data_IF_458292794834
#
_entry.id   IF_458292794834
#
_cell.length_a   1.000
_cell.length_b   1.000
_cell.length_c   1.000
_cell.angle_alpha   90.00
_cell.angle_beta   90.00
_cell.angle_gamma   90.00
#
_symmetry.space_group_name_H-M   'P 1'
#
loop_
_entity.id
_entity.type
_entity.pdbx_description
1 polymer ?
#
# COMPACT_ATOMS: atom_id res chain seq x y z
N UNK A 1 -22.30 -7.21 15.38
CA UNK A 1 -22.07 -8.10 14.22
C UNK A 1 -21.75 -7.36 12.57
N UNK A 2 -22.89 -6.49 12.76
CA UNK A 2 -22.58 -5.57 11.25
C UNK A 2 -22.09 -4.12 11.61
N UNK A 3 -21.36 -3.86 12.67
CA UNK A 3 -20.74 -2.26 12.59
C UNK A 3 -19.44 -2.89 12.10
N UNK A 4 -18.74 -4.30 11.99
CA UNK A 4 -17.38 -4.13 11.96
C UNK A 4 -17.36 -4.73 10.60
N UNK A 5 -18.19 -5.50 9.85
CA UNK A 5 -18.68 -5.66 8.85
C UNK A 5 -18.26 -4.20 7.84
N UNK A 6 -19.02 -3.28 8.40
CA UNK A 6 -18.99 -2.10 7.86
C UNK A 6 -17.23 -1.06 7.56
N UNK A 7 -17.24 -1.29 9.04
CA UNK A 7 -15.83 -0.83 8.83
C UNK A 7 -14.95 -1.49 8.13
N UNK A 8 -14.67 -2.52 7.65
CA UNK A 8 -13.27 -3.28 6.60
C UNK A 8 -14.09 -3.03 5.62
N UNK A 9 -14.99 -2.62 5.17
CA UNK A 9 -15.88 -2.58 3.44
C UNK A 9 -15.47 -1.29 3.82
N UNK A 10 -15.40 0.07 4.55
CA UNK A 10 -15.20 1.13 4.27
C UNK A 10 -13.41 1.32 4.20
N UNK A 11 -12.66 0.45 5.14
CA UNK A 11 -11.45 1.10 5.04
C UNK A 11 -11.25 -0.11 3.32
N UNK A 12 -11.38 -1.37 2.94
CA UNK A 12 -11.46 -2.02 1.57
C UNK A 12 -11.14 -0.60 0.41
N UNK A 13 -12.60 0.23 0.81
CA UNK A 13 -12.54 1.15 -0.44
C UNK A 13 -11.79 2.40 -0.28
N UNK A 14 -11.52 2.64 1.07
CA UNK A 14 -10.74 3.93 1.12
C UNK A 14 -8.94 3.62 0.53
N UNK A 15 -8.75 2.37 1.30
CA UNK A 15 -7.20 1.58 0.51
C UNK A 15 -6.69 1.64 -0.90
N UNK A 16 -8.29 0.89 -1.71
CA UNK A 16 -8.54 1.37 -3.18
C UNK A 16 -8.19 2.85 -3.80
N UNK A 17 -9.06 3.54 -3.06
CA UNK A 17 -8.58 5.33 -3.25
C UNK A 17 -7.29 5.49 -2.88
N UNK A 18 -6.47 4.82 -2.52
CA UNK A 18 -5.41 5.23 -2.01
C UNK A 18 -3.95 5.10 -2.88
N UNK A 19 -4.63 3.93 -3.44
CA UNK A 19 -3.54 3.33 -4.69
C UNK A 19 -4.13 3.76 -5.94
N UNK A 20 -5.48 4.22 -6.44
CA UNK A 20 -5.59 4.98 -7.10
C UNK A 20 -5.14 6.37 -7.25
N UNK A 21 -4.97 7.28 -6.26
CA UNK A 21 -4.24 8.25 -6.22
C UNK A 21 -3.28 8.06 -6.03
N UNK A 22 -2.21 7.27 -5.81
CA UNK A 22 -0.66 7.69 -5.46
C UNK A 22 -0.68 7.82 -4.02
N UNK A 23 -1.24 7.27 -3.32
CA UNK A 23 -1.76 7.83 -1.28
C UNK A 23 -1.20 6.08 -1.27
N UNK A 24 -1.12 5.24 -1.22
CA UNK A 24 -0.61 3.84 -1.21
C UNK A 24 0.57 3.93 -0.01
N UNK A 25 1.45 4.18 -0.15
CA UNK A 25 2.99 4.40 0.94
C UNK A 25 2.71 5.36 2.08
N UNK A 26 1.89 5.95 2.11
CA UNK A 26 1.61 7.30 3.20
C UNK A 26 1.59 6.57 4.17
N UNK A 27 1.95 6.79 5.37
CA UNK A 27 1.51 6.08 6.52
C UNK A 27 0.51 6.44 7.36
N UNK A 28 0.11 5.91 7.68
CA UNK A 28 -1.74 5.83 8.79
C UNK A 28 -1.22 6.96 9.76
N UNK A 29 -1.84 8.14 9.76
CA UNK A 29 -1.20 9.11 10.85
C UNK A 29 0.00 9.85 9.94
N UNK A 30 0.42 10.21 9.03
CA UNK A 30 0.92 11.26 8.31
C UNK A 30 -0.26 12.03 7.78
N UNK A 31 -0.37 13.21 8.79
CA UNK A 31 -1.52 14.22 8.00
C UNK A 31 -0.91 15.11 6.99
N UNK A 32 -1.79 15.15 5.61
CA UNK A 32 -1.05 16.02 4.46
C UNK A 32 -1.02 17.59 5.10
N UNK A 33 -1.96 17.37 6.30
CA UNK A 33 -1.77 19.16 6.35
C UNK A 33 -1.01 19.75 7.31
N UNK A 34 -0.08 19.06 7.90
CA UNK A 34 1.15 19.35 8.78
C UNK A 34 2.41 19.28 8.93
N UNK A 35 2.92 18.19 7.49
CA UNK A 35 4.12 18.52 6.94
C UNK A 35 4.12 19.03 5.49
N UNK A 36 2.81 19.53 4.88
CA UNK A 36 3.06 20.61 3.33
C UNK A 36 3.54 19.48 2.48
N UNK A 37 3.66 18.49 2.68
CA UNK A 37 5.08 17.81 1.66
C UNK A 37 4.24 16.50 0.95
N UNK A 38 3.08 16.52 1.55
CA UNK A 38 1.96 14.99 1.18
C UNK A 38 1.51 15.53 -0.31
N UNK A 39 2.41 14.65 -1.38
CA UNK A 39 2.09 15.08 -2.59
C UNK A 39 1.86 13.82 -3.32
N UNK A 40 0.63 13.47 -4.27
CA UNK A 40 0.21 12.31 -4.32
C UNK A 40 1.46 12.22 -5.19
N UNK A 41 2.07 10.40 -5.13
CA UNK A 41 3.21 10.35 -5.81
C UNK A 41 2.98 9.91 -8.00
N UNK A 42 3.95 10.55 -8.27
CA UNK A 42 4.02 10.67 -9.99
C UNK A 42 3.75 9.03 -9.93
N UNK A 43 2.78 8.41 -10.70
CA UNK A 43 3.15 7.18 -11.31
C UNK A 43 4.13 6.27 -11.62
N UNK A 44 5.09 6.93 -12.34
CA UNK A 44 6.77 6.42 -12.49
C UNK A 44 6.96 5.61 -11.12
N UNK A 45 7.33 6.71 -10.26
CA UNK A 45 8.14 6.81 -8.72
C UNK A 45 6.82 5.20 -7.94
N UNK A 46 5.60 5.55 -8.16
CA UNK A 46 4.40 4.71 -8.04
C UNK A 46 5.00 3.01 -7.84
N UNK A 47 5.37 2.85 -9.62
CA UNK A 47 5.61 1.61 -10.11
C UNK A 47 6.60 1.44 -9.97
N UNK A 48 8.05 1.93 -9.54
CA UNK A 48 9.52 1.63 -9.50
C UNK A 48 9.31 1.21 -7.51
N UNK A 49 8.35 1.89 -6.65
CA UNK A 49 8.39 0.94 -5.67
C UNK A 49 7.80 0.03 -5.35
N UNK A 50 6.69 -0.06 -6.55
CA UNK A 50 5.92 -1.76 -6.18
C UNK A 50 7.30 -2.68 -6.59
N UNK A 51 7.60 -2.37 -7.84
CA UNK A 51 8.81 -3.12 -8.41
C UNK A 51 10.06 -3.48 -7.10
N UNK A 52 10.32 -2.24 -6.68
CA UNK A 52 11.30 -2.92 -5.82
C UNK A 52 10.71 -3.65 -4.27
N UNK A 53 9.43 -3.57 -3.47
CA UNK A 53 8.41 -4.20 -2.49
C UNK A 53 8.68 -5.72 -3.20
N UNK A 54 8.29 -5.84 -4.39
CA UNK A 54 8.25 -7.30 -5.19
C UNK A 54 9.34 -7.87 -5.35
N UNK A 55 10.58 -7.34 -5.65
CA UNK A 55 12.11 -7.90 -5.90
C UNK A 55 12.54 -7.74 -4.51
N UNK A 56 11.94 -7.24 -3.19
CA UNK A 56 12.81 -7.21 -2.09
C UNK A 56 13.06 -8.40 -1.48
N UNK A 57 13.93 -9.03 -0.84
CA UNK A 57 14.53 -10.25 -0.81
C UNK A 57 13.94 -10.48 0.74
N UNK A 58 13.57 -9.10 1.72
CA UNK A 58 12.65 -9.18 3.07
C UNK A 58 11.13 -9.88 2.38
N UNK A 59 10.62 -9.10 1.49
CA UNK A 59 9.45 -9.60 1.47
C UNK A 59 9.24 -11.05 1.11
N UNK A 60 10.11 -11.23 -0.17
CA UNK A 60 10.48 -12.41 -1.04
C UNK A 60 10.18 -13.69 0.38
N UNK A 61 11.18 -13.79 1.56
CA UNK A 61 11.47 -14.51 2.26
C UNK A 61 10.76 -14.85 3.24
N UNK A 62 9.45 -13.81 2.94
CA UNK A 62 8.40 -14.55 3.77
C UNK A 62 6.88 -14.96 3.70
N UNK A 63 7.48 -15.23 1.57
CA UNK A 63 6.41 -15.75 0.91
C UNK A 63 6.38 -17.60 1.43
N UNK A 64 5.04 -18.16 1.02
CA UNK A 64 4.72 -19.24 1.91
C UNK A 64 5.75 -20.08 0.98
N UNK A 65 6.44 -20.97 1.12
CA UNK A 65 7.14 -22.10 0.25
C UNK A 65 6.79 -22.50 -1.07
N UNK A 66 5.63 -22.80 -0.69
CA UNK A 66 4.74 -23.17 -2.11
C UNK A 66 4.44 -22.12 -2.94
N UNK A 67 4.45 -21.15 -2.98
CA UNK A 67 3.84 -20.20 -3.63
C UNK A 67 5.66 -19.66 -4.67
N UNK A 68 6.72 -20.38 -4.31
CA UNK A 68 7.78 -20.65 -5.29
C UNK A 68 8.12 -19.16 -5.41
N UNK A 69 8.98 -18.36 -3.97
CA UNK A 69 9.20 -17.38 -3.98
C UNK A 69 10.89 -16.72 -4.68
N UNK A 70 11.37 -18.06 -5.14
CA UNK A 70 12.69 -18.27 -5.73
C UNK A 70 12.87 -18.89 -7.14
N UNK A 71 11.44 -18.76 -8.13
CA UNK A 71 11.34 -19.09 -9.16
C UNK A 71 10.70 -17.68 -9.84
#
# INVERSE_FOLDING_TARGET
>A
MDSHVRARSKEAIDRVKDKLNGYDFIPPHHNPSRDGIIKEMDVRIHVERLIEQATLAENLCQGYIGWCPFW
#
